data_IF_461581285616
#
_entry.id   IF_461581285616
#
_cell.length_a   1.000
_cell.length_b   1.000
_cell.length_c   1.000
_cell.angle_alpha   90.00
_cell.angle_beta   90.00
_cell.angle_gamma   90.00
#
_symmetry.space_group_name_H-M   'P 1'
#
loop_
_entity.id
_entity.type
_entity.pdbx_description
1 polymer ?
#
# COMPACT_ATOMS: atom_id res chain seq x y z
N UNK A 1 2.78 11.01 -9.76
CA UNK A 1 1.53 11.66 -8.79
C UNK A 1 1.83 10.97 -7.61
N UNK A 2 2.00 11.45 -6.48
CA UNK A 2 2.37 10.57 -5.43
C UNK A 2 1.33 10.74 -4.16
N UNK A 3 0.76 9.28 -3.79
CA UNK A 3 -0.44 9.89 -2.72
C UNK A 3 -0.08 8.79 -1.21
N UNK A 4 -0.07 9.61 -0.54
CA UNK A 4 0.43 8.99 1.20
C UNK A 4 -0.94 8.50 2.11
N UNK A 5 -0.99 7.51 2.82
CA UNK A 5 -1.73 6.87 3.44
C UNK A 5 -1.81 6.51 4.89
N UNK A 6 -1.94 7.41 5.48
CA UNK A 6 -1.34 7.47 7.21
C UNK A 6 -2.83 6.71 8.13
N UNK A 7 -2.78 6.50 8.89
CA UNK A 7 -3.24 6.10 9.64
C UNK A 7 -2.86 4.65 10.63
N UNK A 8 -3.85 4.42 12.07
CA UNK A 8 -3.48 3.58 12.76
C UNK A 8 -3.14 2.44 12.06
N UNK A 9 -2.43 0.99 13.23
CA UNK A 9 -2.05 0.12 12.65
C UNK A 9 -3.48 -1.14 12.49
N UNK A 10 -3.64 -1.81 11.56
CA UNK A 10 -4.98 -2.41 11.44
C UNK A 10 -6.68 -1.63 10.80
N UNK A 11 -5.94 -0.96 10.52
CA UNK A 11 -7.24 0.14 9.85
C UNK A 11 -7.10 0.20 8.15
N UNK A 12 -7.13 -1.22 7.52
CA UNK A 12 -7.22 -1.63 6.64
C UNK A 12 -6.34 -0.12 5.66
N UNK A 13 -5.41 0.33 6.12
CA UNK A 13 -4.60 1.08 5.16
C UNK A 13 -4.50 0.60 3.45
N UNK A 14 -3.46 -0.86 3.50
CA UNK A 14 -2.94 -1.45 2.66
C UNK A 14 -4.18 -2.14 1.69
N UNK A 15 -5.51 -2.40 1.67
CA UNK A 15 -6.62 -2.77 1.74
C UNK A 15 -7.14 -1.28 0.52
N UNK A 16 -7.30 0.02 1.05
CA UNK A 16 -7.54 1.04 0.69
C UNK A 16 -6.68 1.40 -0.50
N UNK A 17 -5.37 1.70 0.07
CA UNK A 17 -4.32 2.22 -1.05
C UNK A 17 -4.56 1.07 -2.49
N UNK A 18 -4.71 -0.08 -2.28
CA UNK A 18 -4.65 -1.25 -3.41
C UNK A 18 -5.94 -0.88 -4.41
N UNK A 19 -7.42 -0.50 -3.50
CA UNK A 19 -8.18 -0.39 -4.61
C UNK A 19 -8.18 0.88 -5.10
N UNK A 20 -7.68 1.78 -4.47
CA UNK A 20 -6.56 3.47 -5.55
C UNK A 20 -6.58 3.38 -5.98
N UNK A 21 -5.13 2.62 -6.39
CA UNK A 21 -4.18 1.71 -7.11
C UNK A 21 -4.94 1.72 -8.26
N UNK A 22 -6.13 0.61 -8.59
CA UNK A 22 -6.35 -0.27 -9.27
C UNK A 22 -7.61 0.83 -10.07
N UNK A 23 -7.81 1.53 -8.84
CA UNK A 23 -9.49 2.93 -9.94
C UNK A 23 -8.08 4.04 -10.96
N UNK A 24 -7.04 4.23 -10.12
CA UNK A 24 -6.00 4.96 -10.87
C UNK A 24 -5.03 4.85 -12.06
N UNK A 25 -5.36 3.34 -12.35
CA UNK A 25 -4.40 2.78 -13.18
C UNK A 25 -2.74 2.83 -12.68
N UNK A 26 -2.24 3.08 -11.27
CA UNK A 26 -1.05 3.51 -10.63
C UNK A 26 -0.89 2.11 -10.36
N UNK A 27 0.83 1.61 -10.28
CA UNK A 27 1.66 0.82 -9.77
C UNK A 27 1.26 1.26 -8.04
N UNK A 28 0.86 -0.19 -7.24
CA UNK A 28 0.84 0.28 -5.89
C UNK A 28 2.07 -0.83 -4.72
N UNK A 29 2.77 -0.17 -4.32
CA UNK A 29 3.67 -0.63 -3.38
C UNK A 29 3.25 -0.64 -1.78
N UNK A 30 3.89 -2.10 -2.09
CA UNK A 30 2.85 -2.29 -0.05
C UNK A 30 4.67 -2.50 0.16
N UNK A 31 5.29 -1.39 1.13
CA UNK A 31 6.84 -1.05 1.97
C UNK A 31 6.63 -2.32 2.69
N UNK A 32 5.63 -2.97 3.46
CA UNK A 32 5.41 -3.57 4.30
C UNK A 32 5.49 -5.17 4.32
N UNK A 33 5.14 -5.33 2.62
CA UNK A 33 5.06 -6.33 2.58
C UNK A 33 6.79 -6.66 1.24
N UNK A 34 7.22 -5.54 0.83
CA UNK A 34 8.77 -5.24 0.01
C UNK A 34 9.95 -5.56 1.48
N UNK A 35 9.45 -5.42 2.76
CA UNK A 35 10.69 -5.70 3.93
C UNK A 35 10.60 -7.00 4.02
N UNK A 36 9.15 -7.94 4.17
CA UNK A 36 9.09 -8.90 4.72
C UNK A 36 9.80 -9.68 3.15
N UNK A 37 9.59 -9.39 2.22
CA UNK A 37 9.94 -10.64 1.37
C UNK A 37 11.89 -10.59 1.27
N UNK A 38 12.17 -9.52 1.18
CA UNK A 38 13.54 -9.22 1.87
C UNK A 38 14.16 -10.00 2.50
N UNK A 39 13.89 -10.32 3.73
CA UNK A 39 14.34 -10.83 4.59
C UNK A 39 13.97 -12.56 4.67
N UNK A 40 13.47 -13.11 4.42
CA UNK A 40 13.25 -14.58 3.04
C UNK A 40 14.14 -15.43 2.64
#
# INVERSE_FOLDING_TARGET
MIITIDGPAGAGKSTAARKLAQALGIAFLDTGVTYRAVTL
#
